data_IF_134853676171
#
_entry.id   IF_134853676171
#
_cell.length_a   1.000
_cell.length_b   1.000
_cell.length_c   1.000
_cell.angle_alpha   90.00
_cell.angle_beta   90.00
_cell.angle_gamma   90.00
#
_symmetry.space_group_name_H-M   'P 1'
#
loop_
_entity.id
_entity.type
_entity.pdbx_description
1 polymer ?
#
# COMPACT_ATOMS: atom_id res chain seq x y z
N UNK A 1 -7.94 14.16 27.56
CA UNK A 1 -8.22 12.42 26.80
C UNK A 1 -7.97 12.70 25.70
N UNK A 2 -6.88 13.26 24.95
CA UNK A 2 -6.82 13.90 23.56
C UNK A 2 -5.60 12.96 22.49
N UNK A 3 -4.86 12.43 23.53
CA UNK A 3 -3.72 11.66 22.32
C UNK A 3 -3.47 10.49 22.60
N UNK A 4 -4.66 10.04 22.26
CA UNK A 4 -5.51 8.64 21.60
C UNK A 4 -5.85 8.89 20.37
N UNK A 5 -5.84 9.94 19.52
CA UNK A 5 -7.04 9.89 18.20
C UNK A 5 -6.25 10.08 17.11
N UNK A 6 -5.35 10.53 16.56
CA UNK A 6 -3.94 10.29 15.24
C UNK A 6 -3.59 9.16 15.53
N UNK A 7 -3.91 7.29 15.05
CA UNK A 7 -3.50 6.29 14.32
C UNK A 7 -3.64 6.75 13.26
N UNK A 8 -2.52 6.93 12.64
CA UNK A 8 -2.13 7.05 11.09
C UNK A 8 -3.11 5.94 10.41
N UNK A 9 -3.78 7.24 9.49
CA UNK A 9 -4.67 6.08 7.96
C UNK A 9 -3.66 4.94 7.75
N UNK A 10 -2.36 4.58 7.22
CA UNK A 10 -2.09 3.31 7.40
C UNK A 10 -2.12 2.40 8.08
N UNK A 11 -1.67 2.97 9.75
CA UNK A 11 -1.82 2.14 10.68
C UNK A 11 -3.51 1.81 11.03
N UNK A 12 -4.17 2.29 10.74
CA UNK A 12 -5.67 1.87 10.78
C UNK A 12 -5.95 0.90 9.50
N UNK A 13 -5.37 0.78 8.25
CA UNK A 13 -5.60 0.20 7.45
C UNK A 13 -4.90 -1.04 7.48
N UNK A 14 -3.06 -1.76 7.50
CA UNK A 14 -2.34 -2.61 7.19
C UNK A 14 -3.22 -3.83 8.39
N UNK A 15 -3.64 -3.35 9.60
CA UNK A 15 -4.02 -4.12 10.75
C UNK A 15 -5.13 -4.69 10.46
N UNK A 16 -5.96 -4.58 9.57
CA UNK A 16 -7.32 -5.02 9.43
C UNK A 16 -7.68 -5.88 8.30
N UNK A 17 -6.54 -5.80 7.28
CA UNK A 17 -7.11 -7.15 6.34
C UNK A 17 -5.40 -7.24 5.38
N UNK A 18 -5.48 -8.79 4.97
CA UNK A 18 -5.11 -8.78 3.81
C UNK A 18 -6.14 -8.71 3.02
N UNK A 19 -5.63 -7.63 1.81
CA UNK A 19 -6.20 -7.00 0.46
C UNK A 19 -7.24 -7.94 -0.47
N UNK A 20 -6.55 -9.13 -0.42
CA UNK A 20 -6.97 -10.34 -1.18
C UNK A 20 -8.46 -10.71 -0.63
N UNK A 21 -8.23 -11.02 0.62
CA UNK A 21 -9.64 -11.31 0.78
C UNK A 21 -11.13 -9.97 1.08
N UNK A 22 -10.39 -9.12 0.22
CA UNK A 22 -11.41 -8.29 -0.86
C UNK A 22 -11.64 -8.34 -1.90
N UNK A 23 -10.96 -9.18 -2.72
CA UNK A 23 -10.73 -9.84 -3.53
C UNK A 23 -10.49 -10.74 -4.40
N UNK A 24 -11.61 -11.61 -3.53
CA UNK A 24 -11.56 -13.38 -3.77
C UNK A 24 -11.56 -13.85 -5.12
N UNK A 25 -12.24 -12.97 -6.20
CA UNK A 25 -12.17 -13.65 -7.75
C UNK A 25 -10.88 -13.13 -8.21
N UNK A 26 -9.68 -12.89 -7.71
CA UNK A 26 -8.55 -12.32 -8.29
C UNK A 26 -7.50 -13.20 -7.87
N UNK A 27 -7.77 -13.95 -7.00
CA UNK A 27 -6.61 -14.88 -6.55
C UNK A 27 -6.86 -16.50 -8.18
N UNK A 28 -7.89 -16.40 -8.30
CA UNK A 28 -8.37 -17.51 -8.86
C UNK A 28 -7.44 -16.82 -10.66
N UNK A 29 -7.83 -15.54 -10.83
CA UNK A 29 -7.14 -15.19 -12.66
C UNK A 29 -5.43 -15.15 -12.81
N UNK A 30 -5.00 -15.56 -13.62
CA UNK A 30 -3.51 -16.59 -13.91
C UNK A 30 -2.85 -14.72 -14.40
N UNK A 31 -3.70 -14.04 -15.20
CA UNK A 31 -3.70 -12.97 -15.86
C UNK A 31 -3.11 -12.00 -14.21
N UNK A 32 -3.59 -12.06 -13.65
CA UNK A 32 -3.46 -10.80 -12.66
C UNK A 32 -2.12 -11.71 -11.85
N UNK A 33 -1.54 -12.72 -11.89
CA UNK A 33 -0.70 -13.22 -11.00
C UNK A 33 0.28 -12.36 -10.32
N UNK A 34 1.06 -12.00 -11.36
CA UNK A 34 2.07 -11.14 -11.40
C UNK A 34 1.81 -9.82 -10.36
N UNK A 35 0.80 -9.26 -10.55
CA UNK A 35 0.40 -8.13 -10.02
C UNK A 35 0.01 -8.35 -8.08
N UNK A 36 -0.85 -9.94 -8.14
CA UNK A 36 -1.07 -10.19 -7.00
C UNK A 36 0.06 -10.09 -6.06
N UNK A 37 0.86 -10.85 -6.38
CA UNK A 37 2.45 -10.49 -5.95
C UNK A 37 3.17 -9.66 -5.93
N UNK A 38 2.96 -8.28 -6.70
CA UNK A 38 3.52 -6.77 -6.56
C UNK A 38 2.84 -6.81 -5.28
N UNK A 39 1.54 -6.64 -5.01
CA UNK A 39 0.70 -5.71 -4.50
C UNK A 39 0.73 -6.72 -3.02
N UNK A 40 1.27 -8.15 -2.55
CA UNK A 40 1.14 -8.60 -1.63
C UNK A 40 2.47 -8.08 -0.93
N UNK A 41 3.53 -7.91 -2.00
CA UNK A 41 5.00 -7.35 -1.47
C UNK A 41 5.02 -6.03 -1.22
N UNK A 42 3.90 -5.11 -1.80
CA UNK A 42 3.78 -3.75 -1.22
C UNK A 42 3.60 -3.86 0.30
N UNK A 43 2.36 -4.37 0.09
CA UNK A 43 1.66 -4.28 1.75
C UNK A 43 2.81 -4.80 2.97
N UNK A 44 3.75 -5.78 2.68
CA UNK A 44 4.60 -6.59 3.38
C UNK A 44 5.43 -5.11 3.65
N UNK A 45 6.07 -4.45 2.52
CA UNK A 45 6.96 -3.16 2.58
C UNK A 45 5.97 -2.35 3.28
N UNK A 46 5.18 -1.89 3.54
CA UNK A 46 4.32 -0.74 3.71
C UNK A 46 4.00 -0.87 5.37
N UNK A 47 3.99 -2.89 6.10
CA UNK A 47 3.55 -3.21 7.72
C UNK A 47 5.06 -3.47 7.65
N UNK A 48 6.28 -3.19 7.33
CA UNK A 48 7.45 -3.11 7.46
C UNK A 48 7.82 -1.64 8.06
N UNK A 49 7.07 -0.86 7.69
CA UNK A 49 7.54 0.44 7.85
C UNK A 49 6.48 1.21 9.26
N UNK A 50 6.08 0.30 9.39
CA UNK A 50 5.65 0.33 10.77
C UNK A 50 5.87 0.26 12.17
N UNK A 51 6.11 1.18 12.67
CA UNK A 51 7.50 1.44 13.69
C UNK A 51 8.48 1.56 13.84
N UNK A 52 9.01 2.02 12.42
CA UNK A 52 10.18 2.57 12.22
C UNK A 52 10.28 3.64 13.13
N UNK A 53 11.62 4.11 13.03
CA UNK A 53 12.27 5.26 13.68
C UNK A 53 12.54 6.21 12.45
N UNK A 54 12.51 7.84 12.61
CA UNK A 54 12.20 8.08 11.38
C UNK A 54 13.77 8.10 10.20
N UNK A 55 14.69 8.20 10.80
CA UNK A 55 15.99 7.91 9.78
C UNK A 55 15.73 6.73 8.89
N UNK A 56 15.31 5.28 9.70
CA UNK A 56 14.83 4.74 8.89
C UNK A 56 14.15 4.45 7.76
N UNK A 57 12.79 5.27 8.42
CA UNK A 57 11.41 5.75 7.54
C UNK A 57 12.29 6.24 6.20
N UNK A 58 12.81 7.17 6.67
CA UNK A 58 13.37 8.20 5.60
C UNK A 58 13.93 6.92 4.35
N UNK A 59 15.09 6.42 4.79
CA UNK A 59 15.53 4.94 3.79
C UNK A 59 14.73 4.10 3.38
N UNK A 60 13.45 3.30 4.10
CA UNK A 60 12.60 2.60 3.21
C UNK A 60 11.27 3.45 2.45
N UNK A 61 10.94 4.51 2.16
CA UNK A 61 9.98 5.65 1.70
C UNK A 61 11.07 5.59 0.10
N UNK A 62 12.04 5.32 0.61
CA UNK A 62 12.49 5.58 -1.61
C UNK A 62 11.83 3.64 -1.98
N UNK A 63 12.38 3.00 -0.83
CA UNK A 63 11.31 1.47 -1.38
C UNK A 63 10.44 1.31 -1.95
N UNK A 64 9.46 2.05 -0.64
CA UNK A 64 8.19 2.10 -0.65
C UNK A 64 7.67 2.66 -2.22
N UNK A 65 7.80 3.49 -2.52
CA UNK A 65 8.03 4.51 -3.39
C UNK A 65 7.99 3.69 -4.59
N UNK A 66 9.03 3.12 -4.51
CA UNK A 66 9.40 2.50 -6.10
C UNK A 66 8.61 1.49 -5.99
N UNK A 67 8.12 0.51 -5.16
CA UNK A 67 7.21 -0.61 -5.17
C UNK A 67 5.24 0.21 -5.31
N UNK A 68 5.46 1.07 -4.97
CA UNK A 68 3.84 1.68 -5.65
C UNK A 68 4.66 2.01 -7.33
N UNK A 69 5.79 2.60 -7.83
CA UNK A 69 5.60 2.25 -9.16
C UNK A 69 5.85 1.17 -9.82
N UNK A 70 5.77 0.13 -9.56
CA UNK A 70 6.07 -1.44 -10.32
C UNK A 70 4.20 -1.98 -9.94
N UNK A 71 3.56 -1.78 -8.85
CA UNK A 71 2.47 -1.96 -9.33
C UNK A 71 1.80 -1.58 -9.82
N UNK A 72 1.85 0.14 -10.21
CA UNK A 72 1.06 1.24 -11.15
C UNK A 72 1.51 0.72 -12.41
N UNK A 73 2.79 0.00 -12.80
CA UNK A 73 2.97 -0.30 -14.27
C UNK A 73 2.20 -1.57 -14.66
N UNK A 74 2.23 -2.61 -13.69
CA UNK A 74 1.57 -3.74 -13.71
C UNK A 74 0.25 -3.63 -13.99
N UNK A 75 -0.80 -2.64 -12.97
CA UNK A 75 -1.98 -2.16 -12.84
C UNK A 75 -2.18 -1.31 -14.63
N UNK A 76 -1.06 -0.83 -15.36
CA UNK A 76 -1.24 -0.40 -16.44
C UNK A 76 -0.70 -1.58 -17.60
N UNK A 77 -0.51 -2.46 -17.60
CA UNK A 77 -0.58 -4.06 -18.32
C UNK A 77 -1.18 -4.04 -18.44
N UNK A 78 -1.93 -4.93 -17.33
CA UNK A 78 -3.45 -5.09 -17.40
C UNK A 78 -4.40 -4.81 -18.14
N UNK A 79 -4.56 -2.90 -18.28
CA UNK A 79 -5.61 -2.93 -18.89
C UNK A 79 -6.36 -2.43 -17.85
N UNK A 80 -7.51 -1.55 -18.42
CA UNK A 80 -8.81 -1.24 -17.74
C UNK A 80 -9.86 -2.01 -18.21
N UNK A 81 -9.72 -2.79 -18.72
CA UNK A 81 -11.02 -4.02 -19.09
C UNK A 81 -11.23 -4.91 -18.46
N UNK A 82 -9.98 -5.88 -17.56
CA UNK A 82 -9.84 -6.11 -16.47
C UNK A 82 -10.69 -5.69 -15.46
N UNK A 83 -10.87 -6.89 -14.17
CA UNK A 83 -11.29 -6.17 -13.24
C UNK A 83 -10.65 -5.47 -12.17
N UNK A 84 -9.44 -4.50 -12.92
CA UNK A 84 -8.58 -4.18 -11.17
C UNK A 84 -8.94 -2.78 -10.77
N UNK A 85 -10.29 -2.48 -11.18
CA UNK A 85 -10.94 -1.33 -10.62
C UNK A 85 -10.78 -1.14 -9.35
N UNK A 86 -11.36 -2.05 -8.39
CA UNK A 86 -11.12 -2.95 -6.94
C UNK A 86 -10.11 -2.40 -6.56
N UNK A 87 -8.45 -3.48 -6.92
CA UNK A 87 -7.67 -3.30 -6.57
C UNK A 87 -6.81 -1.72 -7.09
N UNK A 88 -6.97 -1.19 -7.96
CA UNK A 88 -6.46 0.60 -8.08
C UNK A 88 -6.83 0.63 -7.12
N UNK A 89 -8.18 0.90 -6.91
CA UNK A 89 -8.76 1.82 -6.29
C UNK A 89 -8.18 1.80 -4.25
N UNK A 90 -8.13 0.39 -4.05
CA UNK A 90 -7.24 -0.03 -3.33
C UNK A 90 -6.10 0.51 -2.78
N UNK A 91 -5.06 -0.14 -4.09
CA UNK A 91 -3.40 0.55 -4.01
C UNK A 91 -3.61 2.17 -3.97
N UNK A 92 -4.52 2.31 -4.52
CA UNK A 92 -4.50 3.91 -4.37
C UNK A 92 -4.60 4.96 -2.59
N UNK A 93 -5.78 4.08 -2.10
CA UNK A 93 -6.06 4.28 -0.99
C UNK A 93 -4.73 4.12 0.09
N UNK A 94 -3.88 3.17 -0.10
CA UNK A 94 -3.14 2.82 0.82
C UNK A 94 -2.16 3.33 0.17
N UNK A 95 -2.06 4.62 -0.87
CA UNK A 95 -1.21 5.12 -1.50
C UNK A 95 -1.41 6.60 -0.51
N UNK A 96 -2.16 6.98 -0.16
CA UNK A 96 -2.79 8.26 0.48
C UNK A 96 -2.49 8.41 1.67
N UNK A 97 -3.24 6.87 2.18
CA UNK A 97 -2.61 6.87 3.43
C UNK A 97 -1.33 6.82 4.28
N UNK A 98 -0.12 6.35 3.03
CA UNK A 98 1.34 6.11 3.54
C UNK A 98 1.68 7.64 3.43
N UNK A 99 1.24 8.25 2.38
CA UNK A 99 1.35 9.78 2.52
C UNK A 99 1.53 10.41 3.92
N UNK A 100 -0.29 10.04 3.97
CA UNK A 100 -0.49 11.12 5.12
C UNK A 100 0.55 10.66 6.32
N UNK A 101 1.27 9.27 6.20
CA UNK A 101 1.79 8.46 7.52
C UNK A 101 3.28 9.33 7.69
N UNK A 102 3.31 9.86 6.18
CA UNK A 102 4.99 10.59 5.84
C UNK A 102 4.99 11.62 6.50
N UNK A 103 3.51 12.23 6.05
CA UNK A 103 3.72 13.63 6.50
C UNK A 103 3.09 14.18 8.09
N UNK A 104 3.35 12.78 8.18
CA UNK A 104 2.49 13.15 10.05
C UNK A 104 4.15 12.71 10.70
N UNK A 105 4.56 11.85 10.25
CA UNK A 105 5.51 11.49 10.98
C UNK A 105 7.29 12.15 10.53
N UNK A 106 7.33 12.47 9.36
CA UNK A 106 8.52 13.49 8.43
C UNK A 106 8.06 14.74 8.07
N UNK A 107 7.74 15.63 8.76
CA UNK A 107 6.66 16.99 8.62
C UNK A 107 7.92 17.68 7.74
N UNK A 108 9.07 17.45 7.83
CA UNK A 108 10.11 18.68 6.89
C UNK A 108 10.57 18.52 5.76
N UNK A 109 9.81 17.95 4.88
CA UNK A 109 9.85 18.09 3.23
C UNK A 109 9.48 19.39 3.05
#
# INVERSE_FOLDING_TARGET
>A
MWRKKQRSALEELLPRGSWIDGFPGLRERDELGDLLVEVDQLEAHLTGVLGLEDRQLTAASATVSEQFAVVDAELARIGQDAEPEGLRSYVQVLRTAYEQYLAERMPSR
#
